data_IF_524007745509
#
_entry.id   IF_524007745509
#
_cell.length_a   1.000
_cell.length_b   1.000
_cell.length_c   1.000
_cell.angle_alpha   90.00
_cell.angle_beta   90.00
_cell.angle_gamma   90.00
#
_symmetry.space_group_name_H-M   'P 1'
#
loop_
_entity.id
_entity.type
_entity.pdbx_description
1 polymer ?
#
# COMPACT_ATOMS: atom_id res chain seq x y z
N UNK A 1 -1.90 30.36 -59.95
CA UNK A 1 -2.43 31.53 -59.11
C UNK A 1 -4.21 31.33 -59.13
N UNK A 2 -4.99 30.49 -57.84
CA UNK A 2 -6.16 30.38 -58.14
C UNK A 2 -6.23 30.38 -56.31
N UNK A 3 -6.75 31.38 -55.61
CA UNK A 3 -7.08 31.83 -54.59
C UNK A 3 -8.84 30.78 -54.51
N UNK A 4 -8.80 29.96 -52.97
CA UNK A 4 -9.79 29.51 -52.79
C UNK A 4 -10.04 30.04 -50.98
N UNK A 5 -10.82 31.01 -50.95
CA UNK A 5 -11.21 31.36 -49.55
C UNK A 5 -12.66 30.77 -49.06
N UNK A 6 -12.34 30.16 -47.71
CA UNK A 6 -13.13 29.42 -46.46
C UNK A 6 -14.54 29.43 -46.61
N UNK A 7 -15.02 28.50 -45.83
CA UNK A 7 -15.73 29.15 -44.99
C UNK A 7 -16.15 27.61 -43.93
N UNK A 8 -16.42 27.92 -42.47
CA UNK A 8 -17.40 26.76 -41.51
C UNK A 8 -16.65 25.36 -41.22
N UNK A 9 -16.39 25.05 -39.82
CA UNK A 9 -17.42 25.03 -38.67
C UNK A 9 -16.27 24.39 -37.65
N UNK A 10 -15.85 25.81 -36.89
CA UNK A 10 -15.27 25.52 -35.33
C UNK A 10 -16.48 24.67 -34.73
N UNK A 11 -15.93 23.32 -34.38
CA UNK A 11 -17.05 22.41 -33.55
C UNK A 11 -16.27 22.89 -32.12
N UNK A 12 -16.95 23.72 -31.17
CA UNK A 12 -16.81 23.81 -30.16
C UNK A 12 -17.35 22.84 -29.17
N UNK A 13 -16.68 21.64 -28.93
CA UNK A 13 -17.46 20.31 -27.85
C UNK A 13 -17.14 21.31 -26.41
N UNK A 14 -17.89 22.29 -26.27
CA UNK A 14 -18.67 22.21 -24.69
C UNK A 14 -18.90 21.52 -23.92
N UNK A 15 -17.90 21.03 -23.05
CA UNK A 15 -18.82 20.53 -21.67
C UNK A 15 -19.18 19.09 -21.11
N UNK A 16 -17.82 18.66 -20.58
CA UNK A 16 -18.26 17.64 -19.44
C UNK A 16 -17.84 18.15 -18.10
N UNK A 17 -18.17 18.56 -17.46
CA UNK A 17 -19.41 18.64 -16.43
C UNK A 17 -19.14 17.32 -15.81
N UNK A 18 -18.32 17.67 -14.58
CA UNK A 18 -18.26 17.53 -13.12
C UNK A 18 -16.51 17.90 -12.68
N UNK A 19 -16.57 18.49 -12.67
CA UNK A 19 -14.78 18.49 -11.88
C UNK A 19 -15.13 17.86 -10.37
N UNK A 20 -15.24 16.37 -10.29
CA UNK A 20 -14.73 15.29 -8.74
C UNK A 20 -13.12 15.51 -9.32
N UNK A 21 -12.26 16.23 -8.92
CA UNK A 21 -11.10 16.22 -9.10
C UNK A 21 -10.56 14.83 -8.44
N UNK A 22 -10.94 13.23 -9.55
CA UNK A 22 -10.10 12.53 -8.57
C UNK A 22 -8.64 12.67 -9.75
N UNK A 23 -7.90 13.32 -8.51
CA UNK A 23 -6.54 13.12 -9.27
C UNK A 23 -6.18 12.16 -10.45
N UNK A 24 -6.15 11.94 -11.74
CA UNK A 24 -5.25 11.09 -12.36
C UNK A 24 -3.96 10.66 -12.02
N UNK A 25 -3.52 11.25 -10.82
CA UNK A 25 -1.76 10.75 -10.39
C UNK A 25 -2.00 9.65 -9.62
N UNK A 26 -3.19 8.96 -8.91
CA UNK A 26 -2.84 8.05 -7.63
C UNK A 26 -3.69 6.57 -8.09
N UNK A 27 -4.19 6.26 -9.44
CA UNK A 27 -4.04 5.09 -9.77
C UNK A 27 -3.76 4.02 -9.83
N UNK A 28 -2.19 5.38 -10.50
CA UNK A 28 -1.26 5.01 -11.30
C UNK A 28 0.21 4.81 -10.65
N UNK A 29 0.13 5.47 -9.22
CA UNK A 29 1.13 5.30 -8.50
C UNK A 29 1.59 3.95 -7.35
N UNK A 30 0.65 3.30 -7.40
CA UNK A 30 0.63 2.53 -6.96
C UNK A 30 1.13 0.84 -7.45
N UNK A 31 0.77 0.98 -8.67
CA UNK A 31 0.81 0.24 -9.62
C UNK A 31 2.13 -0.64 -9.91
N UNK A 32 3.16 0.55 -9.80
CA UNK A 32 4.45 -0.13 -9.78
C UNK A 32 4.77 -0.48 -8.60
N UNK A 33 4.12 -0.27 -7.18
CA UNK A 33 4.78 -1.27 -5.98
C UNK A 33 3.60 -2.63 -6.10
N UNK A 34 2.71 -2.41 -5.90
CA UNK A 34 1.91 -3.47 -6.19
C UNK A 34 2.24 -4.84 -5.88
N UNK A 35 1.92 -5.55 -5.27
CA UNK A 35 2.40 -7.25 -5.09
C UNK A 35 2.39 -7.61 -3.40
N UNK A 36 2.71 -9.14 -3.21
CA UNK A 36 3.15 -9.86 -1.50
C UNK A 36 4.16 -9.41 -1.60
N UNK A 37 4.85 -9.05 -0.67
CA UNK A 37 6.42 -8.91 -0.39
C UNK A 37 6.33 -9.85 1.06
N UNK A 38 7.47 -10.69 1.52
CA UNK A 38 7.53 -11.47 2.88
C UNK A 38 8.53 -10.40 3.71
N UNK A 39 8.29 -10.72 5.23
CA UNK A 39 9.28 -9.76 6.01
C UNK A 39 9.68 -10.83 7.31
N UNK A 40 10.04 -12.18 6.77
CA UNK A 40 10.13 -13.10 7.54
C UNK A 40 11.68 -12.48 8.67
N UNK A 41 11.26 -12.93 9.63
CA UNK A 41 12.24 -12.14 10.76
C UNK A 41 13.28 -13.30 10.48
N UNK A 42 14.86 -12.75 11.56
CA UNK A 42 15.87 -13.84 12.14
C UNK A 42 15.49 -14.67 13.10
N UNK A 43 14.32 -14.56 13.78
CA UNK A 43 13.91 -15.90 14.55
C UNK A 43 12.49 -16.79 14.31
N UNK A 44 12.60 -16.49 13.09
CA UNK A 44 11.65 -17.48 12.22
C UNK A 44 9.88 -17.41 12.16
N UNK A 45 9.56 -16.12 12.39
CA UNK A 45 8.12 -15.21 12.27
C UNK A 45 7.94 -14.91 10.53
N UNK A 46 6.95 -16.13 10.32
CA UNK A 46 6.78 -16.38 8.76
C UNK A 46 5.76 -15.26 8.57
N UNK A 47 5.69 -14.01 7.62
CA UNK A 47 4.64 -12.91 7.40
C UNK A 47 5.13 -12.41 5.84
N UNK A 48 3.77 -11.84 6.11
CA UNK A 48 3.53 -10.85 4.42
C UNK A 48 2.85 -9.88 4.12
N UNK A 49 3.09 -8.87 3.54
CA UNK A 49 1.95 -7.87 3.52
C UNK A 49 2.15 -7.91 1.88
N UNK A 50 0.79 -7.45 1.93
CA UNK A 50 0.25 -7.18 0.27
C UNK A 50 -0.04 -6.05 0.23
N UNK A 51 0.43 -5.08 -0.93
CA UNK A 51 -0.02 -4.07 -1.57
C UNK A 51 -0.95 -3.61 -2.14
N UNK A 52 -1.73 -3.22 -2.59
CA UNK A 52 -2.79 -3.40 -3.72
C UNK A 52 -2.87 -2.47 -4.53
N UNK A 53 -3.34 -2.35 -5.79
CA UNK A 53 -3.01 -1.30 -6.87
C UNK A 53 -3.87 0.07 -6.40
N UNK A 54 -4.88 0.24 -5.30
CA UNK A 54 -5.63 1.17 -4.86
C UNK A 54 -4.81 2.14 -3.84
N UNK A 55 -3.53 1.06 -3.33
CA UNK A 55 -2.99 1.29 -2.29
C UNK A 55 -3.34 0.65 -0.92
N UNK A 56 -4.64 0.14 -0.88
CA UNK A 56 -4.52 -0.63 0.41
C UNK A 56 -3.79 -1.59 0.80
N UNK A 57 -3.68 -1.83 1.87
CA UNK A 57 -2.65 -2.67 2.49
C UNK A 57 -3.03 -3.95 3.37
N UNK A 58 -3.21 -5.01 3.23
CA UNK A 58 -3.26 -6.63 4.15
C UNK A 58 -1.98 -7.00 4.66
N UNK A 59 -1.73 -7.55 5.77
CA UNK A 59 -0.44 -8.22 6.80
C UNK A 59 -1.21 -9.57 7.03
N UNK A 60 -0.42 -10.97 6.63
CA UNK A 60 -0.54 -11.85 7.14
C UNK A 60 0.21 -12.53 7.18
N UNK A 61 0.17 -13.33 8.93
CA UNK A 61 1.16 -13.19 10.00
C UNK A 61 0.92 -14.95 10.27
N UNK A 62 2.24 -15.89 10.27
CA UNK A 62 1.05 -17.26 9.71
C UNK A 62 1.88 -18.17 11.33
N UNK A 63 0.86 -18.40 12.11
CA UNK A 63 0.90 -18.71 13.08
C UNK A 63 1.05 -19.73 13.63
N UNK A 64 1.73 -20.74 12.62
CA UNK A 64 2.03 -21.88 12.58
C UNK A 64 3.61 -22.27 12.28
N UNK A 65 4.17 -20.89 12.34
CA UNK A 65 5.68 -20.48 12.13
C UNK A 65 6.54 -21.16 14.07
N UNK A 66 7.57 -20.94 13.59
CA UNK A 66 8.80 -21.48 14.58
C UNK A 66 8.79 -20.54 15.89
N UNK A 67 7.94 -19.00 15.50
CA UNK A 67 8.21 -18.03 16.57
C UNK A 67 6.84 -18.32 17.51
N UNK A 68 5.50 -18.40 16.98
CA UNK A 68 4.29 -18.18 17.50
C UNK A 68 4.05 -20.27 17.96
N UNK A 69 4.16 -20.70 17.07
CA UNK A 69 4.20 -22.06 17.55
C UNK A 69 2.27 -22.37 17.59
N UNK A 70 1.79 -21.64 16.90
CA UNK A 70 -0.39 -21.48 17.05
C UNK A 70 -0.22 -22.63 16.23
N UNK A 71 -2.16 -22.17 15.82
CA UNK A 71 -2.35 -23.24 14.73
C UNK A 71 -1.70 -22.83 13.20
N UNK A 72 -1.62 -24.26 12.67
CA UNK A 72 -1.45 -23.84 10.99
C UNK A 72 -2.44 -22.77 10.48
N UNK A 73 -2.36 -21.69 10.60
CA UNK A 73 -3.50 -20.35 9.77
C UNK A 73 -2.99 -19.09 10.00
N UNK A 74 -3.22 -18.17 9.08
CA UNK A 74 -2.99 -17.19 9.15
C UNK A 74 -3.86 -16.02 9.93
N UNK A 75 -3.12 -15.35 10.84
CA UNK A 75 -4.30 -14.03 10.82
C UNK A 75 -3.81 -13.06 10.04
N UNK A 76 -5.32 -12.63 10.21
CA UNK A 76 -4.75 -11.56 8.55
C UNK A 76 -5.47 -10.42 8.67
N UNK A 77 -4.76 -9.22 9.11
CA UNK A 77 -5.19 -7.75 9.30
C UNK A 77 -5.25 -7.00 7.72
N UNK A 78 -6.76 -7.29 7.27
CA UNK A 78 -7.11 -6.15 6.49
C UNK A 78 -7.56 -4.69 6.55
N UNK A 79 -7.66 -3.40 6.06
CA UNK A 79 -7.85 -2.70 5.79
C UNK A 79 -7.44 -1.65 7.29
N UNK A 80 -6.60 -1.77 7.99
CA UNK A 80 -6.33 -1.24 8.54
C UNK A 80 -5.02 -0.45 8.24
N UNK A 81 -4.08 -0.66 7.08
CA UNK A 81 -3.49 0.26 6.51
C UNK A 81 -4.01 0.82 4.63
N UNK A 82 -3.65 1.86 5.00
CA UNK A 82 -3.28 2.22 3.35
C UNK A 82 -2.07 3.36 2.98
N UNK A 83 -1.75 2.97 1.94
CA UNK A 83 -1.18 4.20 1.66
C UNK A 83 -1.61 5.24 0.46
N UNK A 84 -1.07 6.61 0.87
CA UNK A 84 -0.87 7.76 0.27
C UNK A 84 0.26 8.19 -0.17
N UNK A 85 0.33 8.43 -1.88
CA UNK A 85 0.99 8.37 -2.49
C UNK A 85 1.44 10.43 -2.48
N UNK A 86 2.21 10.88 -1.91
CA UNK A 86 3.00 12.00 -1.99
C UNK A 86 3.57 12.51 -3.22
N UNK A 87 4.86 12.04 -3.56
CA UNK A 87 5.95 12.47 -4.72
C UNK A 87 6.78 11.95 -4.95
N UNK A 88 7.20 10.89 -6.18
CA UNK A 88 8.13 10.25 -6.36
C UNK A 88 8.11 8.64 -5.88
N UNK A 89 9.28 8.65 -5.52
CA UNK A 89 9.21 7.17 -4.09
C UNK A 89 8.26 7.81 -2.92
N UNK A 90 7.97 9.01 -2.17
CA UNK A 90 7.70 8.83 -1.27
C UNK A 90 6.17 8.58 -1.03
N UNK A 91 5.70 8.00 -0.18
CA UNK A 91 4.41 7.46 0.64
C UNK A 91 4.00 7.96 1.75
N UNK A 92 2.57 8.01 2.26
CA UNK A 92 2.59 8.16 3.42
C UNK A 92 1.61 7.01 3.96
N UNK A 93 2.18 5.97 4.91
CA UNK A 93 1.16 4.84 5.83
C UNK A 93 0.53 5.71 6.77
N UNK A 94 -0.91 5.02 6.11
CA UNK A 94 -1.92 5.44 7.79
C UNK A 94 -2.74 4.70 7.86
N UNK A 95 -3.45 4.47 8.57
CA UNK A 95 -4.57 3.39 9.74
C UNK A 95 -5.70 4.32 9.93
N UNK A 96 -6.53 3.41 9.60
CA UNK A 96 -8.01 3.30 9.54
C UNK A 96 -8.57 2.56 10.58
N UNK A 97 -8.01 3.29 11.86
CA UNK A 97 -8.49 2.60 13.14
C UNK A 97 -9.66 3.58 13.68
N UNK A 98 -10.57 3.38 14.57
CA UNK A 98 -11.09 3.55 15.76
C UNK A 98 -10.15 4.48 16.99
N UNK A 99 -9.50 5.26 17.23
CA UNK A 99 -9.06 5.59 18.08
C UNK A 99 -9.28 5.45 19.19
N UNK A 100 -10.82 5.92 19.13
CA UNK A 100 -11.77 5.99 20.50
C UNK A 100 -11.64 4.66 21.71
N UNK A 101 -11.29 3.62 20.75
CA UNK A 101 -10.90 2.17 21.17
C UNK A 101 -9.60 1.61 21.70
N UNK A 102 -9.12 2.37 21.82
CA UNK A 102 -7.29 2.56 21.95
C UNK A 102 -6.99 2.86 22.96
N UNK A 103 -5.99 2.52 23.94
CA UNK A 103 -5.23 3.62 25.14
C UNK A 103 -4.57 4.50 24.71
N UNK A 104 -4.48 5.63 24.98
CA UNK A 104 -3.63 6.84 24.60
C UNK A 104 -2.07 6.63 24.46
N UNK A 105 -1.31 5.43 25.03
CA UNK A 105 0.02 4.74 24.83
C UNK A 105 0.33 4.17 23.97
N UNK A 106 -1.12 3.71 23.06
CA UNK A 106 -1.05 2.84 22.07
C UNK A 106 -1.41 3.89 20.78
N UNK A 107 -2.01 4.91 20.84
CA UNK A 107 -2.21 6.05 19.87
C UNK A 107 -1.15 6.31 19.11
N UNK A 108 -0.40 6.55 19.71
CA UNK A 108 1.18 6.68 19.36
C UNK A 108 1.89 5.58 17.68
N UNK A 109 1.22 4.46 18.22
CA UNK A 109 1.75 3.39 17.09
C UNK A 109 0.51 3.51 15.66
N UNK A 110 -0.63 4.09 16.19
CA UNK A 110 -1.55 4.47 14.53
C UNK A 110 -1.66 6.02 14.02
N UNK A 111 0.01 6.72 14.63
CA UNK A 111 0.19 7.52 13.69
C UNK A 111 0.40 7.81 12.13
N UNK A 112 0.30 8.48 11.38
CA UNK A 112 0.89 8.48 10.23
C UNK A 112 2.27 8.18 9.71
N UNK A 113 3.01 7.77 8.81
CA UNK A 113 4.13 7.56 8.77
C UNK A 113 4.87 7.64 7.49
N UNK A 114 5.77 8.19 7.06
CA UNK A 114 6.65 9.18 5.75
C UNK A 114 7.34 7.86 6.04
N UNK A 115 7.08 7.74 4.62
CA UNK A 115 7.91 6.29 4.03
C UNK A 115 8.42 6.40 2.49
N UNK A 116 9.66 6.08 2.34
CA UNK A 116 9.98 5.55 1.22
C UNK A 116 10.25 5.00 0.19
N UNK A 117 9.43 4.53 -0.37
CA UNK A 117 9.30 3.04 -1.13
C UNK A 117 10.06 2.82 -2.76
N UNK A 118 10.72 1.95 -2.60
CA UNK A 118 11.83 1.99 -3.96
C UNK A 118 11.69 0.87 -4.17
N UNK A 119 11.71 0.56 -5.83
CA UNK A 119 11.54 -0.88 -6.06
C UNK A 119 12.89 -0.87 -6.78
N UNK A 120 13.15 -2.43 -6.33
CA UNK A 120 14.60 -3.07 -6.45
C UNK A 120 14.57 -4.37 -7.11
N UNK A 121 15.90 -4.86 -7.50
CA UNK A 121 16.01 -6.36 -8.30
C UNK A 121 15.14 -7.12 -6.81
N UNK A 122 14.39 -7.72 -7.32
CA UNK A 122 13.20 -8.70 -6.37
C UNK A 122 12.82 -8.35 -5.30
N UNK A 123 12.00 -7.06 -5.11
CA UNK A 123 11.44 -6.69 -4.25
C UNK A 123 11.28 -4.94 -4.08
N UNK A 124 11.04 -4.31 -2.73
CA UNK A 124 10.96 -3.31 -2.24
C UNK A 124 12.07 -2.68 -1.33
N UNK A 125 12.46 -1.73 -1.66
CA UNK A 125 13.71 -1.12 -0.14
C UNK A 125 12.63 0.04 -0.10
N UNK A 126 12.06 -0.11 1.44
CA UNK A 126 11.60 0.85 2.45
C UNK A 126 12.93 1.41 3.45
N UNK A 127 12.17 2.87 3.37
CA UNK A 127 12.98 3.31 4.66
C UNK A 127 11.88 4.36 5.09
N UNK A 128 11.73 4.64 6.62
CA UNK A 128 11.67 5.61 6.83
C UNK A 128 11.70 5.19 8.55
N UNK A 129 11.09 6.40 9.53
CA UNK A 129 10.97 6.85 11.10
C UNK A 129 9.69 5.78 11.83
N UNK A 130 9.83 5.28 12.34
CA UNK A 130 8.90 4.21 13.12
C UNK A 130 8.16 5.66 14.55
N UNK A 131 7.31 5.40 15.18
CA UNK A 131 6.65 5.93 16.07
C UNK A 131 7.72 6.87 17.18
N UNK A 132 8.44 5.96 17.34
CA UNK A 132 9.16 6.44 18.79
C UNK A 132 10.26 6.89 18.32
N UNK A 133 10.51 7.78 17.04
CA UNK A 133 11.52 8.31 16.16
C UNK A 133 12.50 7.47 15.78
N UNK A 134 12.35 5.85 15.86
CA UNK A 134 13.91 5.06 15.41
C UNK A 134 13.24 4.82 13.67
N UNK A 135 14.35 4.90 13.35
CA UNK A 135 14.92 5.40 11.44
C UNK A 135 14.68 3.34 11.30
N UNK A 136 14.57 3.35 9.92
CA UNK A 136 14.40 2.16 9.64
C UNK A 136 14.62 1.73 8.14
N UNK A 137 15.94 0.63 7.70
CA UNK A 137 16.09 0.57 6.48
C UNK A 137 15.91 -0.76 6.24
N UNK A 138 14.67 -1.32 5.29
CA UNK A 138 14.14 -2.70 4.65
C UNK A 138 14.29 -3.15 3.40
N UNK A 139 14.51 -4.11 3.47
CA UNK A 139 14.15 -4.98 1.72
C UNK A 139 13.09 -6.20 2.19
N UNK A 140 12.15 -5.61 1.47
CA UNK A 140 11.10 -6.41 1.80
C UNK A 140 10.91 -7.61 -0.02
N UNK A 141 11.13 -8.96 0.04
CA UNK A 141 11.19 -9.36 -0.94
C UNK A 141 9.75 -9.71 -2.06
N UNK A 142 9.92 -9.85 -2.84
CA UNK A 142 8.37 -9.87 -3.94
C UNK A 142 8.40 -11.55 -4.06
N UNK A 143 6.61 -11.80 -3.53
CA UNK A 143 6.99 -13.43 -3.52
C UNK A 143 5.99 -13.90 -4.64
N UNK A 144 5.60 -14.86 -5.46
CA UNK A 144 4.66 -15.35 -6.36
C UNK A 144 3.45 -15.12 -5.98
N UNK A 145 2.95 -15.38 -4.11
CA UNK A 145 1.80 -15.61 -3.60
C UNK A 145 0.69 -14.03 -3.88
N UNK A 146 -0.72 -14.88 -3.92
CA UNK A 146 -1.67 -14.19 -3.94
C UNK A 146 -2.95 -14.28 -2.61
N UNK A 147 -3.47 -13.29 -2.22
CA UNK A 147 -4.10 -12.78 -1.53
C UNK A 147 -5.18 -14.65 -1.18
N UNK A 148 -5.12 -15.04 -1.82
CA UNK A 148 -5.70 -17.15 -1.93
C UNK A 148 -4.68 -17.71 -1.18
N UNK A 149 -4.03 -17.30 -1.28
CA UNK A 149 -2.77 -18.29 -0.75
C UNK A 149 -2.88 -18.59 0.50
N UNK A 150 -3.14 -17.38 1.33
CA UNK A 150 -3.51 -16.76 3.13
C UNK A 150 -4.57 -18.05 3.64
N UNK A 151 -4.56 -19.13 3.52
CA UNK A 151 -5.53 -19.72 4.03
C UNK A 151 -5.15 -21.31 4.95
N UNK A 152 -5.81 -21.51 5.60
CA UNK A 152 -7.12 -20.90 6.54
C UNK A 152 -6.64 -19.68 6.86
N UNK A 153 -7.56 -18.89 7.28
CA UNK A 153 -7.76 -17.80 8.76
C UNK A 153 -8.00 -18.58 9.89
N UNK A 154 -7.13 -17.81 11.05
CA UNK A 154 -7.23 -18.02 12.07
C UNK A 154 -8.74 -18.01 13.02
N UNK A 155 -9.04 -16.66 12.35
CA UNK A 155 -10.44 -16.03 12.93
C UNK A 155 -11.91 -16.26 11.92
N UNK A 156 -11.87 -17.70 11.56
CA UNK A 156 -13.07 -18.12 10.52
C UNK A 156 -13.13 -19.63 11.11
#
# INVERSE_FOLDING_TARGET
MRNIIAVLSIAILSGCGSSNSTDPSVEGAFSSIAGVYSWDDEDGDEGYTEIKSNGEMAKYDYYGDSFDQGDNCYYIETDLQYLTHNSGTSYTINYDVDLSTISEEEIAEYQPQNVTIERVSGGLHVTGTYYNGEDYDLVLPITDLVSSDFAPNCDD
#
